data_IF_551426652904
#
_entry.id   IF_551426652904
#
_cell.length_a   1.000
_cell.length_b   1.000
_cell.length_c   1.000
_cell.angle_alpha   90.00
_cell.angle_beta   90.00
_cell.angle_gamma   90.00
#
_symmetry.space_group_name_H-M   'P 1'
#
loop_
_entity.id
_entity.type
_entity.pdbx_description
1 polymer ?
#
# COMPACT_ATOMS: atom_id res chain seq x y z
N UNK A 1 -18.13 13.70 50.09
CA UNK A 1 -17.64 12.22 49.50
C UNK A 1 -16.39 12.21 48.83
N UNK A 2 -15.32 12.68 48.38
CA UNK A 2 -13.82 12.17 47.28
C UNK A 2 -13.81 13.15 46.62
N UNK A 3 -13.20 14.24 47.09
CA UNK A 3 -12.39 14.80 45.46
C UNK A 3 -10.87 14.04 45.52
N UNK A 4 -10.69 13.61 44.42
CA UNK A 4 -9.52 12.07 43.82
C UNK A 4 -8.76 13.44 42.95
N UNK A 5 -7.75 13.47 43.56
CA UNK A 5 -6.12 14.62 42.49
C UNK A 5 -5.93 13.45 41.40
N UNK A 6 -6.07 14.07 40.58
CA UNK A 6 -5.66 13.88 38.89
C UNK A 6 -4.02 13.80 38.99
N UNK A 7 -3.05 12.67 39.14
CA UNK A 7 -2.09 12.42 39.04
C UNK A 7 -1.71 12.47 37.80
N UNK A 8 -0.68 13.32 37.13
CA UNK A 8 -0.30 13.18 35.78
C UNK A 8 0.85 12.29 35.88
N UNK A 9 0.62 11.03 35.68
CA UNK A 9 2.40 10.87 35.57
C UNK A 9 3.37 10.87 34.33
N UNK A 10 3.83 11.96 33.93
CA UNK A 10 4.76 12.23 33.12
C UNK A 10 5.94 11.01 32.85
N UNK A 11 5.81 10.23 32.06
CA UNK A 11 6.64 8.88 32.04
C UNK A 11 7.71 9.66 30.89
N UNK A 12 8.75 10.43 31.25
CA UNK A 12 9.86 10.94 30.36
C UNK A 12 10.79 9.87 30.22
N UNK A 13 10.16 8.99 29.38
CA UNK A 13 11.39 7.31 28.82
C UNK A 13 12.49 8.27 27.54
N UNK A 14 13.60 8.82 28.50
CA UNK A 14 14.30 8.97 27.83
C UNK A 14 15.12 8.02 26.68
N UNK A 15 14.90 7.64 25.65
CA UNK A 15 15.33 6.73 24.61
C UNK A 15 16.90 7.60 24.47
N UNK A 16 17.76 6.62 24.59
CA UNK A 16 19.05 7.39 24.13
C UNK A 16 18.89 6.84 22.37
N UNK A 17 18.65 8.30 22.03
CA UNK A 17 18.91 8.72 20.42
C UNK A 17 20.30 8.70 20.12
N UNK A 18 20.94 7.26 20.24
CA UNK A 18 22.65 6.58 19.49
C UNK A 18 21.92 5.48 18.66
N UNK A 19 21.98 5.37 17.37
CA UNK A 19 21.95 4.50 16.35
C UNK A 19 21.62 4.20 15.25
N UNK A 20 21.65 5.68 14.45
CA UNK A 20 21.12 5.99 13.32
C UNK A 20 22.48 6.71 12.38
N UNK A 21 23.37 6.89 12.80
CA UNK A 21 24.39 7.24 12.10
C UNK A 21 25.34 6.36 11.75
N UNK A 22 25.81 5.52 12.01
CA UNK A 22 26.82 4.66 11.70
C UNK A 22 26.50 3.92 10.04
N UNK A 23 25.29 3.99 9.27
CA UNK A 23 24.94 3.17 8.02
C UNK A 23 25.29 3.78 7.32
N UNK A 24 25.38 5.54 6.98
CA UNK A 24 25.38 6.64 5.98
C UNK A 24 27.14 6.49 5.86
N UNK A 25 28.31 6.20 7.18
CA UNK A 25 29.58 6.19 7.14
C UNK A 25 30.08 5.08 6.32
N UNK A 26 29.45 4.28 6.00
CA UNK A 26 29.78 3.18 5.59
C UNK A 26 29.81 3.07 3.48
N UNK A 27 28.91 3.96 3.18
CA UNK A 27 28.48 3.71 1.60
C UNK A 27 28.82 5.20 0.79
N UNK A 28 29.19 6.30 1.90
CA UNK A 28 30.04 7.17 1.47
C UNK A 28 31.41 6.90 1.02
N UNK A 29 32.38 6.28 1.71
CA UNK A 29 33.50 5.80 1.47
C UNK A 29 33.71 5.02 0.54
N UNK A 30 32.72 4.25 -0.06
CA UNK A 30 32.51 3.79 -1.60
C UNK A 30 32.80 4.75 -2.88
N UNK A 31 32.23 6.04 -2.39
CA UNK A 31 31.83 6.72 -3.80
C UNK A 31 33.30 7.34 -4.40
N UNK A 32 34.72 7.61 -3.59
CA UNK A 32 35.39 7.81 -4.25
C UNK A 32 36.04 7.17 -5.18
N UNK A 33 36.34 5.61 -5.06
CA UNK A 33 36.45 4.60 -5.73
C UNK A 33 36.34 4.72 -7.35
N UNK A 34 37.36 4.41 -7.87
CA UNK A 34 37.25 4.98 -9.31
C UNK A 34 37.33 3.76 -10.35
N UNK A 35 37.74 2.96 -9.60
CA UNK A 35 37.73 1.51 -10.64
C UNK A 35 36.50 0.92 -10.23
N UNK A 36 35.74 0.97 -11.00
CA UNK A 36 33.98 0.15 -11.00
C UNK A 36 34.10 -1.13 -10.44
N UNK A 37 34.61 -2.12 -10.51
CA UNK A 37 34.68 -3.46 -10.19
C UNK A 37 35.12 -3.57 -8.37
N UNK A 38 35.86 -2.88 -8.01
CA UNK A 38 36.34 -2.32 -6.79
C UNK A 38 35.20 -1.69 -6.00
N UNK A 39 34.76 -0.46 -7.00
CA UNK A 39 33.49 0.28 -6.30
C UNK A 39 32.40 -0.83 -5.98
N UNK A 40 32.27 -1.47 -6.63
CA UNK A 40 31.18 -2.21 -6.77
C UNK A 40 31.05 -3.54 -5.72
N UNK A 41 32.20 -4.12 -5.59
CA UNK A 41 32.85 -4.72 -4.43
C UNK A 41 32.92 -4.30 -3.16
N UNK A 42 32.90 -2.72 -2.66
CA UNK A 42 32.96 -2.13 -1.58
C UNK A 42 31.41 -1.99 -1.49
N UNK A 43 30.68 -1.90 -2.15
CA UNK A 43 29.26 -1.31 -1.86
C UNK A 43 28.64 -2.80 -1.79
N UNK A 44 28.61 -4.44 -2.04
CA UNK A 44 27.97 -5.30 -1.94
C UNK A 44 28.99 -5.78 -0.42
N UNK A 45 29.63 -5.56 0.01
CA UNK A 45 30.50 -5.80 1.34
C UNK A 45 29.72 -5.21 2.37
N UNK A 46 29.79 -3.61 1.98
CA UNK A 46 29.08 -2.68 3.06
C UNK A 46 27.74 -3.08 2.90
N UNK A 47 26.83 -3.66 2.20
CA UNK A 47 25.39 -3.99 1.90
C UNK A 47 25.61 -5.80 3.04
N UNK A 48 26.48 -6.23 3.55
CA UNK A 48 26.02 -7.63 3.94
C UNK A 48 25.71 -8.02 2.58
N UNK A 49 25.54 -8.12 1.38
CA UNK A 49 25.47 -9.41 0.15
C UNK A 49 26.57 -10.38 0.08
N UNK A 50 26.17 -11.48 0.54
CA UNK A 50 27.18 -12.68 0.63
C UNK A 50 27.71 -12.45 -1.45
N UNK A 51 28.93 -12.26 -0.66
CA UNK A 51 29.86 -12.48 -2.70
C UNK A 51 29.65 -14.39 -2.84
N UNK A 52 28.71 -13.95 -4.12
CA UNK A 52 29.38 -15.17 -4.87
C UNK A 52 30.97 -15.40 -5.81
N UNK A 53 31.36 -16.29 -5.38
CA UNK A 53 32.92 -16.60 -6.16
C UNK A 53 33.00 -16.23 -7.32
N UNK A 54 33.88 -15.61 -7.77
CA UNK A 54 34.14 -14.87 -8.83
C UNK A 54 34.21 -16.42 -10.03
N UNK A 55 33.31 -16.67 -10.89
CA UNK A 55 33.36 -17.41 -11.99
C UNK A 55 34.87 -16.92 -12.88
N UNK A 56 35.81 -17.86 -12.62
CA UNK A 56 37.22 -17.60 -13.39
C UNK A 56 36.77 -18.19 -14.54
N UNK A 57 36.81 -17.62 -15.33
CA UNK A 57 37.44 -17.58 -16.68
C UNK A 57 37.79 -16.23 -17.40
N UNK A 58 38.99 -16.38 -18.24
CA UNK A 58 39.89 -15.55 -18.46
C UNK A 58 39.63 -14.77 -19.76
N UNK A 59 39.90 -13.79 -20.29
CA UNK A 59 40.01 -12.69 -21.32
C UNK A 59 40.89 -11.46 -21.55
N UNK A 60 41.62 -10.96 -20.52
CA UNK A 60 42.32 -9.73 -21.06
C UNK A 60 42.56 -9.85 -22.59
N UNK A 61 41.86 -8.07 -22.91
CA UNK A 61 42.41 -7.70 -24.38
C UNK A 61 41.78 -6.35 -23.84
N UNK A 62 42.63 -5.22 -24.54
CA UNK A 62 42.57 -3.87 -24.52
C UNK A 62 40.86 -3.30 -25.31
N UNK A 63 40.20 -2.82 -24.39
CA UNK A 63 38.86 -2.10 -24.82
C UNK A 63 39.07 -1.27 -26.09
N UNK A 64 38.62 -1.24 -27.09
CA UNK A 64 38.50 -0.02 -28.02
C UNK A 64 37.41 0.71 -27.58
N UNK A 65 38.15 2.24 -27.45
CA UNK A 65 37.48 3.34 -27.16
C UNK A 65 36.64 3.42 -29.11
N UNK A 66 35.58 3.81 -28.10
CA UNK A 66 34.33 4.26 -29.30
C UNK A 66 33.47 2.85 -30.28
N UNK A 67 32.15 3.00 -29.68
CA UNK A 67 31.29 1.96 -30.45
C UNK A 67 29.64 2.28 -29.45
N UNK A 68 28.87 3.11 -29.53
CA UNK A 68 27.62 3.51 -29.16
C UNK A 68 26.80 2.29 -30.08
N UNK A 69 26.11 1.31 -29.75
CA UNK A 69 25.53 0.48 -30.50
C UNK A 69 24.03 0.96 -30.62
N UNK A 70 24.03 1.18 -32.08
CA UNK A 70 22.59 1.17 -32.45
C UNK A 70 21.18 0.63 -32.20
N UNK A 71 20.27 1.45 -31.59
CA UNK A 71 19.06 0.94 -31.35
C UNK A 71 18.51 -0.09 -32.89
N UNK A 72 18.46 -1.39 -32.57
CA UNK A 72 17.68 -2.17 -33.08
C UNK A 72 16.35 -1.95 -32.99
N UNK A 73 15.30 -1.79 -33.91
CA UNK A 73 13.89 -1.11 -33.39
C UNK A 73 13.12 -2.40 -33.29
N UNK A 74 13.44 -3.69 -33.24
CA UNK A 74 12.83 -5.10 -33.38
C UNK A 74 12.48 -5.43 -31.90
N UNK A 75 12.89 -5.00 -30.67
CA UNK A 75 12.15 -4.65 -29.32
C UNK A 75 10.99 -4.46 -28.81
N UNK A 76 10.00 -3.61 -29.42
CA UNK A 76 8.93 -3.13 -29.50
C UNK A 76 7.88 -3.86 -29.52
N UNK A 77 7.87 -5.04 -28.67
CA UNK A 77 6.19 -6.56 -28.94
C UNK A 77 6.61 -7.68 -28.42
N UNK A 78 6.74 -7.69 -27.12
CA UNK A 78 6.51 -8.94 -26.23
C UNK A 78 6.28 -8.41 -24.90
N UNK A 79 5.78 -7.79 -24.58
CA UNK A 79 5.23 -7.63 -23.12
C UNK A 79 4.11 -8.97 -22.60
N UNK A 80 5.00 -10.15 -22.63
CA UNK A 80 4.81 -11.44 -22.07
C UNK A 80 5.19 -11.66 -21.06
N UNK A 81 4.25 -11.67 -19.88
CA UNK A 81 4.51 -11.92 -18.65
C UNK A 81 5.21 -13.11 -18.43
N UNK A 82 6.60 -13.41 -18.35
CA UNK A 82 7.37 -14.55 -18.06
C UNK A 82 7.22 -14.64 -16.50
N UNK A 83 7.91 -16.24 -16.01
CA UNK A 83 8.04 -15.89 -14.77
C UNK A 83 8.67 -15.22 -14.19
N UNK A 84 8.15 -14.67 -12.95
CA UNK A 84 9.13 -13.35 -12.09
C UNK A 84 10.56 -14.74 -11.68
N UNK A 85 11.91 -13.45 -11.56
CA UNK A 85 13.35 -14.30 -11.55
C UNK A 85 13.26 -14.66 -10.03
N UNK A 86 11.99 -14.67 -9.16
CA UNK A 86 12.04 -14.98 -7.84
C UNK A 86 10.82 -16.32 -7.57
N UNK A 87 10.22 -16.50 -8.90
CA UNK A 87 9.13 -17.69 -8.76
C UNK A 87 7.94 -17.22 -7.35
N UNK A 88 7.99 -16.04 -6.83
CA UNK A 88 7.19 -15.74 -5.87
C UNK A 88 5.64 -15.65 -7.07
N UNK A 89 4.86 -15.74 -5.66
CA UNK A 89 3.65 -15.53 -6.57
C UNK A 89 2.78 -14.27 -5.91
N UNK A 90 1.87 -13.44 -6.49
CA UNK A 90 0.85 -12.10 -6.64
C UNK A 90 1.18 -11.30 -5.08
N UNK A 91 0.23 -12.53 -4.41
CA UNK A 91 -0.05 -12.49 -2.91
C UNK A 91 1.09 -12.74 -2.32
N UNK A 92 2.12 -13.32 -2.76
CA UNK A 92 3.44 -13.45 -1.75
C UNK A 92 4.21 -12.12 -1.68
N UNK A 93 4.37 -11.27 -2.85
CA UNK A 93 4.69 -10.33 -2.98
C UNK A 93 3.98 -9.13 -2.61
N UNK A 94 2.64 -9.11 -3.08
CA UNK A 94 1.61 -8.19 -2.12
C UNK A 94 1.71 -8.08 -0.94
N UNK A 95 1.68 -9.03 0.03
CA UNK A 95 1.55 -9.21 1.33
C UNK A 95 3.03 -9.69 2.29
N UNK A 96 4.50 -9.76 1.45
CA UNK A 96 5.14 -10.21 2.25
C UNK A 96 5.34 -11.38 2.55
N UNK A 97 4.67 -12.63 1.86
CA UNK A 97 4.69 -13.80 2.61
C UNK A 97 5.79 -14.83 2.41
N UNK A 98 6.84 -15.00 1.94
CA UNK A 98 8.24 -15.31 0.97
C UNK A 98 9.25 -15.22 2.56
N UNK A 99 9.45 -15.33 3.16
CA UNK A 99 10.25 -15.32 4.48
C UNK A 99 11.79 -15.49 4.19
N UNK A 100 11.95 -15.93 2.69
CA UNK A 100 13.75 -15.77 2.25
C UNK A 100 13.74 -13.92 1.35
N UNK A 101 12.67 -13.89 1.00
CA UNK A 101 12.72 -12.79 0.06
C UNK A 101 11.81 -11.31 0.79
N UNK A 102 11.71 -11.26 2.16
CA UNK A 102 10.99 -10.14 2.95
C UNK A 102 11.54 -8.52 2.08
N UNK A 103 10.71 -7.59 2.38
CA UNK A 103 11.18 -6.03 2.33
C UNK A 103 11.62 -5.66 3.87
N UNK A 104 12.44 -4.40 3.58
CA UNK A 104 12.93 -4.35 4.64
C UNK A 104 11.96 -3.87 5.29
N UNK A 105 11.61 -3.92 7.03
CA UNK A 105 10.65 -2.87 7.69
C UNK A 105 10.21 -1.67 7.79
N UNK A 106 9.25 -1.22 7.63
CA UNK A 106 8.90 0.11 7.62
C UNK A 106 8.68 0.83 5.63
N UNK A 107 9.15 -0.02 4.90
CA UNK A 107 8.79 0.27 3.39
C UNK A 107 7.40 0.08 2.87
N UNK A 108 7.24 1.38 2.67
CA UNK A 108 5.74 1.98 1.82
C UNK A 108 5.36 0.72 0.48
N UNK A 109 4.58 -0.10 0.64
CA UNK A 109 3.78 -0.62 -0.36
C UNK A 109 2.48 -0.37 -0.78
N UNK A 110 2.27 -1.12 -2.37
CA UNK A 110 0.87 -0.66 -2.53
C UNK A 110 0.40 -1.46 -1.83
N UNK A 111 -1.20 -1.11 -1.55
CA UNK A 111 -2.65 -2.00 -0.62
C UNK A 111 -3.28 -2.55 -1.77
N UNK A 112 -3.74 -1.56 -2.29
CA UNK A 112 -5.04 -1.15 -3.60
C UNK A 112 -4.39 -0.98 -4.63
N UNK A 113 -5.00 -0.61 -5.81
CA UNK A 113 -4.85 0.24 -6.87
C UNK A 113 -4.62 1.88 -6.54
N UNK A 114 -3.60 2.02 -7.30
CA UNK A 114 -2.77 3.44 -7.23
C UNK A 114 -3.20 4.09 -9.12
N UNK A 115 -4.18 5.37 -8.37
CA UNK A 115 -4.33 5.51 -9.85
C UNK A 115 -5.14 7.07 -9.93
N UNK A 116 -4.68 7.82 -11.19
CA UNK A 116 -5.32 8.98 -11.72
C UNK A 116 -6.08 8.94 -12.76
N UNK A 117 -7.55 8.98 -13.01
CA UNK A 117 -8.24 8.89 -14.10
C UNK A 117 -8.69 10.71 -14.44
N UNK A 118 -7.91 11.11 -15.54
CA UNK A 118 -8.14 12.97 -15.92
C UNK A 118 -9.95 13.00 -16.06
N UNK A 119 -10.41 11.96 -16.40
CA UNK A 119 -11.52 12.09 -16.94
C UNK A 119 -12.50 10.78 -16.48
N UNK A 120 -13.12 11.32 -16.10
CA UNK A 120 -14.08 9.98 -15.17
C UNK A 120 -15.55 10.47 -15.35
N UNK A 121 -16.91 9.88 -15.94
CA UNK A 121 -18.18 10.20 -15.83
C UNK A 121 -19.34 9.71 -15.40
N UNK A 122 -20.20 10.52 -14.76
CA UNK A 122 -21.08 9.94 -13.98
C UNK A 122 -22.64 10.50 -14.48
N UNK A 123 -23.37 9.65 -14.77
CA UNK A 123 -24.46 10.19 -15.55
C UNK A 123 -25.60 10.93 -14.61
N UNK A 124 -25.45 10.27 -13.09
CA UNK A 124 -26.38 11.17 -12.37
C UNK A 124 -25.89 11.76 -11.52
N UNK A 125 -24.75 12.47 -11.54
CA UNK A 125 -24.11 13.02 -10.08
C UNK A 125 -24.67 13.02 -8.84
N UNK A 126 -25.00 12.68 -7.43
CA UNK A 126 -25.87 13.37 -6.15
C UNK A 126 -25.92 14.86 -6.26
N UNK A 127 -27.08 15.46 -6.49
CA UNK A 127 -27.11 16.57 -6.53
C UNK A 127 -27.10 17.19 -4.88
N UNK A 128 -27.27 16.35 -3.98
CA UNK A 128 -27.70 16.89 -2.84
C UNK A 128 -26.31 17.08 -1.94
N UNK A 129 -24.96 16.55 -2.55
CA UNK A 129 -23.81 16.98 -2.23
C UNK A 129 -23.37 17.98 -2.37
N UNK A 130 -23.91 19.47 -1.55
CA UNK A 130 -23.42 20.18 -2.13
C UNK A 130 -22.03 20.57 -2.05
N UNK A 131 -21.64 20.99 -2.90
CA UNK A 131 -19.77 21.44 -3.00
C UNK A 131 -20.10 22.23 -1.98
N UNK A 132 -18.89 22.05 -1.04
CA UNK A 132 -19.04 22.56 0.48
C UNK A 132 -18.80 24.47 0.74
N UNK A 133 -19.05 25.02 -0.27
CA UNK A 133 -18.92 26.52 -0.13
C UNK A 133 -19.76 27.36 -0.90
N UNK A 134 -20.93 26.77 -1.91
CA UNK A 134 -21.82 27.68 -2.25
C UNK A 134 -23.00 27.03 -2.71
N UNK A 135 -24.50 27.07 -2.61
CA UNK A 135 -25.94 26.45 -2.52
C UNK A 135 -25.72 26.01 -3.52
N UNK A 136 -25.29 27.21 -4.55
CA UNK A 136 -26.01 27.06 -6.25
C UNK A 136 -25.23 26.45 -6.84
N UNK A 137 -23.72 25.87 -6.46
CA UNK A 137 -22.83 24.80 -7.12
C UNK A 137 -23.33 23.43 -6.86
N UNK A 138 -23.30 23.24 -8.53
CA UNK A 138 -24.21 21.87 -9.18
C UNK A 138 -22.61 21.59 -9.33
N UNK A 139 -22.98 19.76 -9.16
CA UNK A 139 -21.94 18.90 -9.72
C UNK A 139 -21.99 18.79 -11.28
N UNK A 140 -20.57 18.52 -11.93
CA UNK A 140 -20.78 18.63 -13.42
C UNK A 140 -20.59 16.72 -13.45
N UNK A 141 -21.18 16.33 -14.69
CA UNK A 141 -20.98 14.96 -14.57
C UNK A 141 -19.65 14.53 -15.15
N UNK A 142 -18.78 15.16 -15.66
CA UNK A 142 -17.62 14.89 -15.91
C UNK A 142 -16.70 15.53 -14.49
N UNK A 143 -15.82 14.11 -13.64
CA UNK A 143 -14.73 15.11 -13.03
C UNK A 143 -13.35 14.20 -13.47
N UNK A 144 -12.20 14.42 -12.25
CA UNK A 144 -11.48 13.48 -11.84
C UNK A 144 -11.78 13.27 -11.10
N UNK A 145 -10.82 11.70 -11.09
CA UNK A 145 -11.10 10.38 -10.50
C UNK A 145 -9.47 10.12 -9.62
N UNK A 146 -9.59 10.17 -8.96
CA UNK A 146 -8.30 9.30 -7.96
C UNK A 146 -8.11 8.65 -7.15
N UNK A 147 -7.48 7.04 -6.61
CA UNK A 147 -7.27 6.78 -5.64
C UNK A 147 -5.35 6.59 -5.22
N UNK A 148 -5.25 7.01 -3.69
CA UNK A 148 -3.64 6.63 -3.23
C UNK A 148 -4.21 5.50 -2.50
N UNK A 149 -3.26 4.17 -2.14
CA UNK A 149 -3.15 3.40 -1.30
C UNK A 149 -1.83 2.47 -1.19
N UNK A 150 -2.18 2.45 0.08
CA UNK A 150 -0.60 1.90 0.39
C UNK A 150 -0.80 1.45 1.58
N UNK A 151 0.34 0.52 2.07
CA UNK A 151 0.44 0.02 3.79
C UNK A 151 1.89 -0.03 3.97
N UNK A 152 1.94 -0.01 5.33
CA UNK A 152 3.57 -0.59 5.97
C UNK A 152 3.31 -1.22 6.93
N UNK A 153 4.76 -2.40 6.93
CA UNK A 153 4.50 -3.19 8.18
C UNK A 153 5.07 -2.35 9.23
N UNK A 154 4.09 -2.60 10.27
CA UNK A 154 4.60 -2.29 11.10
C UNK A 154 5.35 -3.25 12.26
N UNK A 155 4.92 -4.76 12.30
CA UNK A 155 5.63 -5.37 13.16
C UNK A 155 5.27 -6.76 12.33
N UNK A 156 6.71 -7.54 12.08
CA UNK A 156 6.87 -8.77 11.42
C UNK A 156 7.08 -9.98 12.40
N UNK A 157 6.60 -11.05 12.36
CA UNK A 157 6.82 -11.98 12.75
C UNK A 157 6.43 -11.48 14.20
N UNK A 158 4.93 -11.52 14.81
CA UNK A 158 4.62 -11.62 15.65
C UNK A 158 5.06 -12.79 16.89
N UNK A 159 5.04 -12.45 17.83
CA UNK A 159 5.50 -13.28 19.05
C UNK A 159 6.25 -15.00 18.07
N UNK A 160 7.16 -14.66 17.07
CA UNK A 160 8.19 -15.64 16.36
C UNK A 160 7.25 -16.36 15.57
N UNK A 161 5.89 -16.21 15.40
CA UNK A 161 4.98 -16.82 14.51
C UNK A 161 4.91 -15.91 12.38
N UNK A 162 4.08 -16.73 12.13
CA UNK A 162 4.12 -16.20 10.45
C UNK A 162 2.87 -15.02 10.16
N UNK A 163 2.93 -14.60 11.21
CA UNK A 163 2.02 -12.96 11.64
C UNK A 163 2.55 -11.88 11.31
N UNK A 164 1.90 -10.56 10.48
CA UNK A 164 2.91 -9.41 10.52
C UNK A 164 1.44 -8.32 10.75
N UNK A 165 1.87 -7.72 11.10
CA UNK A 165 0.80 -6.47 11.85
C UNK A 165 1.36 -5.02 10.57
N UNK A 166 0.01 -4.79 9.91
CA UNK A 166 -0.01 -4.23 9.19
C UNK A 166 -1.26 -3.07 9.23
N UNK A 167 -0.61 -1.22 8.82
CA UNK A 167 -0.91 -0.39 8.57
C UNK A 167 -1.55 -0.25 7.15
N UNK A 168 -2.46 0.20 6.67
CA UNK A 168 -3.13 0.47 5.63
C UNK A 168 -3.31 1.58 5.57
N UNK A 169 -3.67 2.46 4.33
CA UNK A 169 -4.26 3.60 4.07
C UNK A 169 -4.83 3.92 2.84
N UNK A 170 -6.19 3.65 2.22
CA UNK A 170 -6.65 3.92 0.88
C UNK A 170 -7.56 5.53 0.93
N UNK A 171 -6.84 6.36 0.13
CA UNK A 171 -7.99 7.61 0.12
C UNK A 171 -8.55 7.26 -1.13
N UNK A 172 -10.17 7.70 -1.89
CA UNK A 172 -10.27 7.65 -2.81
C UNK A 172 -11.13 9.32 -3.07
N UNK A 173 -10.64 10.17 -4.00
CA UNK A 173 -11.29 11.32 -3.90
C UNK A 173 -12.27 11.59 -5.47
N UNK A 174 -13.15 12.45 -5.92
CA UNK A 174 -13.84 13.20 -6.75
C UNK A 174 -13.87 14.38 -6.72
N UNK A 175 -12.83 14.76 -8.00
CA UNK A 175 -12.34 16.05 -8.21
C UNK A 175 -13.04 16.87 -9.21
N UNK A 176 -14.09 17.77 -9.06
CA UNK A 176 -14.78 18.28 -10.25
C UNK A 176 -13.93 19.58 -10.85
N UNK A 177 -12.88 18.93 -11.31
CA UNK A 177 -11.53 19.96 -11.97
C UNK A 177 -11.99 21.08 -13.07
N UNK A 178 -12.89 20.38 -14.05
CA UNK A 178 -13.74 21.14 -15.31
C UNK A 178 -14.57 21.86 -14.60
N UNK A 179 -15.40 22.17 -13.34
CA UNK A 179 -15.94 22.99 -12.50
C UNK A 179 -15.53 24.64 -11.87
N UNK A 180 -14.54 25.02 -13.26
CA UNK A 180 -14.08 26.35 -12.98
C UNK A 180 -15.31 27.36 -12.41
N UNK A 181 -16.74 27.49 -12.84
CA UNK A 181 -17.28 28.59 -12.23
C UNK A 181 -17.87 28.43 -10.77
N UNK A 182 -17.32 27.50 -10.01
CA UNK A 182 -17.24 27.17 -8.69
C UNK A 182 -16.01 26.95 -7.69
N UNK A 183 -14.98 27.33 -8.18
CA UNK A 183 -13.83 26.86 -8.37
C UNK A 183 -12.87 25.74 -8.23
N UNK A 184 -13.10 24.78 -9.53
CA UNK A 184 -13.01 23.39 -8.84
C UNK A 184 -12.74 22.33 -7.99
N UNK A 185 -13.70 22.59 -7.23
CA UNK A 185 -13.70 21.90 -5.59
C UNK A 185 -14.02 20.55 -5.44
N UNK A 186 -13.47 19.86 -4.47
CA UNK A 186 -13.34 18.46 -4.38
C UNK A 186 -15.07 17.98 -3.72
N UNK A 187 -15.24 17.30 -4.98
CA UNK A 187 -16.99 16.78 -4.80
C UNK A 187 -17.38 16.09 -3.47
N UNK A 188 -16.00 14.97 -3.19
CA UNK A 188 -15.85 13.91 -2.35
C UNK A 188 -14.25 13.36 -2.27
N UNK A 189 -14.19 12.98 -1.01
CA UNK A 189 -12.77 12.08 -0.82
C UNK A 189 -12.91 11.99 0.32
N UNK A 190 -13.03 10.07 0.20
CA UNK A 190 -13.36 9.08 1.11
C UNK A 190 -11.89 8.96 2.04
N UNK A 191 -11.56 8.39 3.23
CA UNK A 191 -10.46 8.04 3.69
C UNK A 191 -10.56 6.73 4.73
N UNK A 192 -9.89 5.68 4.08
CA UNK A 192 -10.02 4.76 4.48
C UNK A 192 -8.72 3.89 5.04
N UNK A 193 -8.31 4.07 6.41
CA UNK A 193 -6.82 3.82 7.15
C UNK A 193 -7.40 2.03 7.66
N UNK A 194 -6.77 1.27 8.24
CA UNK A 194 -6.78 -0.17 8.18
C UNK A 194 -5.90 -0.53 8.91
N UNK A 195 -5.72 -1.40 10.24
CA UNK A 195 -4.53 -2.10 10.96
C UNK A 195 -5.03 -3.46 10.53
N UNK A 196 -4.04 -3.93 10.16
CA UNK A 196 -4.63 -5.61 9.48
C UNK A 196 -3.45 -6.60 10.13
N UNK A 197 -3.97 -7.77 11.13
CA UNK A 197 -3.11 -8.38 11.51
C UNK A 197 -2.73 -10.13 10.33
N UNK A 198 -1.93 -9.98 9.73
CA UNK A 198 -1.79 -11.59 8.49
C UNK A 198 -1.09 -12.58 8.82
N UNK A 199 -1.74 -13.64 9.05
CA UNK A 199 -0.98 -14.88 9.08
C UNK A 199 -0.96 -15.49 7.53
N UNK A 200 -0.13 -16.09 7.64
CA UNK A 200 1.04 -16.72 6.22
C UNK A 200 0.25 -17.84 6.58
N UNK A 201 -0.47 -18.50 5.48
CA UNK A 201 -0.82 -19.81 5.37
C UNK A 201 -0.51 -20.68 3.71
N UNK A 202 -0.27 -21.61 4.00
CA UNK A 202 -0.37 -22.45 2.61
C UNK A 202 -1.17 -23.55 2.43
N UNK A 203 -2.38 -23.36 2.45
CA UNK A 203 -3.15 -24.56 2.66
C UNK A 203 -3.91 -24.99 0.99
N UNK A 204 -4.49 -26.27 0.78
CA UNK A 204 -4.64 -26.77 -0.02
C UNK A 204 -6.42 -26.72 -0.66
N UNK A 205 -7.14 -26.12 -1.31
CA UNK A 205 -8.78 -26.45 -1.23
C UNK A 205 -8.58 -26.75 -3.06
N UNK A 206 -8.53 -28.15 -3.09
CA UNK A 206 -9.28 -28.67 -4.45
C UNK A 206 -8.32 -27.81 -5.88
N UNK A 207 -6.96 -27.62 -5.00
CA UNK A 207 -6.13 -26.84 -6.07
C UNK A 207 -6.21 -25.47 -6.29
N UNK A 208 -6.86 -24.88 -5.09
CA UNK A 208 -6.86 -23.60 -4.81
C UNK A 208 -5.90 -23.41 -3.58
N UNK A 209 -5.17 -22.52 -3.40
CA UNK A 209 -3.73 -22.35 -2.55
C UNK A 209 -4.49 -20.93 -1.49
N UNK A 210 -4.73 -21.48 -0.58
CA UNK A 210 -4.82 -20.22 0.44
C UNK A 210 -3.71 -19.62 0.93
N UNK A 211 -3.10 -18.44 0.69
CA UNK A 211 -1.92 -17.70 0.53
C UNK A 211 -1.93 -16.85 2.12
N UNK A 212 -3.09 -16.48 2.53
CA UNK A 212 -3.04 -15.40 3.47
C UNK A 212 -4.73 -15.52 3.95
N UNK A 213 -4.66 -15.22 5.43
CA UNK A 213 -5.76 -15.23 6.08
C UNK A 213 -5.09 -13.44 7.07
N UNK A 214 -6.29 -11.84 6.62
CA UNK A 214 -6.13 -10.96 7.56
C UNK A 214 -7.22 -10.86 7.59
N UNK A 215 -6.95 -10.42 9.07
CA UNK A 215 -8.13 -9.87 10.43
C UNK A 215 -7.44 -8.44 10.82
N UNK A 216 -8.93 -7.57 10.99
CA UNK A 216 -8.30 -6.22 11.14
C UNK A 216 -9.52 -5.22 11.49
N UNK A 217 -9.20 -4.03 11.48
CA UNK A 217 -10.12 -2.39 12.23
C UNK A 217 -9.98 -2.57 10.89
N UNK A 218 -10.82 -1.52 10.06
CA UNK A 218 -11.07 -0.33 9.20
C UNK A 218 -12.06 0.42 9.23
N UNK A 219 -11.65 1.81 8.97
CA UNK A 219 -12.39 3.10 9.44
C UNK A 219 -12.23 3.30 8.02
N UNK A 220 -13.80 4.07 7.76
CA UNK A 220 -13.77 4.65 6.23
C UNK A 220 -14.82 5.74 6.85
N UNK A 221 -14.32 7.02 6.44
CA UNK A 221 -15.53 8.22 6.31
C UNK A 221 -14.92 9.27 5.33
N UNK A 222 -16.00 10.34 5.18
CA UNK A 222 -15.63 11.00 4.23
C UNK A 222 -14.84 13.00 4.60
N UNK A 223 -14.72 12.57 5.82
CA UNK A 223 -13.95 13.50 6.65
C UNK A 223 -15.22 15.25 6.71
N UNK A 224 -16.09 15.16 6.11
CA UNK A 224 -17.48 15.94 6.34
C UNK A 224 -18.31 16.50 7.64
N UNK A 225 -18.56 17.20 8.02
CA UNK A 225 -19.59 17.52 9.00
C UNK A 225 -20.86 17.30 8.50
N UNK A 226 -21.70 17.46 9.30
CA UNK A 226 -23.12 17.25 9.12
C UNK A 226 -23.64 18.08 8.16
N UNK A 227 -24.65 17.87 7.23
CA UNK A 227 -25.05 16.28 6.93
C UNK A 227 -24.91 15.81 6.18
N UNK A 228 -23.58 16.51 5.59
CA UNK A 228 -22.79 15.62 4.77
C UNK A 228 -22.16 14.39 5.20
N UNK A 229 -21.51 14.75 6.40
CA UNK A 229 -21.04 13.69 6.93
C UNK A 229 -21.47 12.02 6.28
N UNK A 230 -20.46 11.15 6.17
CA UNK A 230 -20.45 10.06 6.13
C UNK A 230 -19.13 8.69 6.78
N UNK A 231 -19.63 7.98 7.71
CA UNK A 231 -18.45 7.38 8.52
C UNK A 231 -19.06 5.60 8.86
N UNK A 232 -18.64 4.65 8.75
CA UNK A 232 -18.55 3.68 9.75
C UNK A 232 -17.46 2.84 9.90
N UNK A 233 -17.64 1.77 10.47
CA UNK A 233 -16.53 1.19 11.74
C UNK A 233 -16.78 -0.22 11.36
N UNK A 234 -15.44 -0.87 10.52
CA UNK A 234 -15.64 -2.34 10.26
C UNK A 234 -14.47 -3.33 11.17
N UNK A 235 -15.31 -4.63 11.44
CA UNK A 235 -13.88 -5.14 11.48
C UNK A 235 -14.01 -6.39 10.19
N UNK A 236 -12.74 -6.66 9.80
CA UNK A 236 -12.51 -7.03 8.56
C UNK A 236 -11.65 -8.32 8.74
N UNK A 237 -12.59 -9.29 7.64
CA UNK A 237 -11.67 -11.03 7.50
C UNK A 237 -10.91 -10.66 5.90
N UNK A 238 -10.03 -11.12 5.70
CA UNK A 238 -9.22 -10.89 4.00
C UNK A 238 -9.07 -12.37 3.87
N UNK A 239 -9.48 -13.27 2.80
CA UNK A 239 -8.55 -14.56 2.50
C UNK A 239 -8.25 -14.49 0.99
N UNK A 240 -7.24 -14.85 1.19
CA UNK A 240 -6.16 -14.64 -0.16
C UNK A 240 -5.78 -15.76 -0.94
N UNK A 241 -6.44 -16.35 -1.93
CA UNK A 241 -6.63 -17.52 -3.02
C UNK A 241 -5.91 -17.08 -4.19
N UNK A 242 -5.42 -18.59 -4.74
CA UNK A 242 -4.16 -18.39 -5.97
C UNK A 242 -4.39 -19.93 -6.47
N UNK A 243 -4.23 -19.77 -7.61
CA UNK A 243 -3.68 -20.60 -8.80
C UNK A 243 -3.62 -20.47 -10.14
N UNK A 244 -2.24 -21.01 -10.12
CA UNK A 244 -1.40 -20.23 -11.37
C UNK A 244 -1.58 -18.84 -11.67
N UNK A 245 -1.95 -18.48 -12.51
CA UNK A 245 -2.13 -16.82 -12.76
C UNK A 245 -3.35 -16.69 -12.33
N UNK A 246 -4.33 -17.40 -11.47
CA UNK A 246 -5.59 -16.69 -11.25
C UNK A 246 -4.92 -16.23 -9.37
N UNK A 247 -5.81 -15.24 -8.83
CA UNK A 247 -5.71 -14.81 -7.49
C UNK A 247 -7.05 -14.26 -7.62
N UNK A 248 -7.39 -14.09 -6.13
CA UNK A 248 -8.52 -13.90 -5.67
C UNK A 248 -8.44 -13.71 -4.20
N UNK A 249 -9.41 -12.19 -3.61
CA UNK A 249 -8.70 -11.72 -2.18
C UNK A 249 -10.66 -11.54 -1.92
N UNK A 250 -11.25 -12.05 -0.98
CA UNK A 250 -12.27 -12.06 -0.74
C UNK A 250 -12.27 -11.71 1.10
N UNK A 251 -12.67 -10.19 0.62
CA UNK A 251 -12.70 -9.39 1.99
C UNK A 251 -13.80 -9.25 2.62
N UNK A 252 -14.38 -10.12 3.64
CA UNK A 252 -15.97 -9.91 4.42
C UNK A 252 -15.41 -8.95 5.63
N UNK A 253 -16.77 -8.19 6.01
CA UNK A 253 -16.91 -7.17 6.86
C UNK A 253 -17.98 -7.62 8.20
N UNK A 254 -17.83 -7.18 9.20
CA UNK A 254 -18.98 -7.20 10.62
C UNK A 254 -18.33 -5.42 10.52
N UNK A 255 -20.11 -4.89 10.50
CA UNK A 255 -20.18 -3.59 11.14
C UNK A 255 -20.11 -3.12 11.86
N UNK A 256 -19.40 -2.41 12.51
CA UNK A 256 -19.22 -2.17 14.30
C UNK A 256 -20.71 -1.06 14.42
N UNK A 257 -21.79 -1.60 15.53
CA UNK A 257 -22.81 -0.69 15.50
C UNK A 257 -22.19 0.87 15.86
N UNK A 258 -22.85 1.81 15.49
CA UNK A 258 -23.09 2.82 16.40
C UNK A 258 -24.71 3.58 16.95
N UNK A 259 -24.22 4.49 17.74
CA UNK A 259 -25.65 4.78 18.55
C UNK A 259 -26.23 5.39 17.36
N UNK A 260 -28.08 5.57 17.24
CA UNK A 260 -28.66 6.10 16.32
C UNK A 260 -28.23 7.98 16.17
N UNK A 261 -28.16 8.21 17.52
CA UNK A 261 -27.49 9.82 17.24
C UNK A 261 -26.73 10.39 16.53
N UNK A 262 -25.96 9.13 16.40
CA UNK A 262 -24.28 9.88 15.78
C UNK A 262 -23.91 8.95 14.17
N UNK A 263 -24.63 8.04 14.11
CA UNK A 263 -25.14 7.13 12.93
C UNK A 263 -25.42 7.86 11.56
N UNK A 264 -24.37 8.75 10.66
CA UNK A 264 -24.20 9.31 9.66
C UNK A 264 -24.74 8.64 8.34
N UNK A 265 -25.10 7.13 8.46
CA UNK A 265 -25.80 6.17 7.34
C UNK A 265 -25.62 5.07 7.65
N UNK A 266 -27.45 5.46 8.52
CA UNK A 266 -27.84 3.84 9.31
C UNK A 266 -27.95 2.44 8.08
N UNK A 267 -28.20 2.66 6.91
CA UNK A 267 -29.04 1.52 6.48
C UNK A 267 -27.56 0.81 5.24
N UNK A 268 -26.34 2.10 5.27
CA UNK A 268 -25.37 1.87 4.66
C UNK A 268 -25.01 0.19 4.03
N UNK A 269 -25.25 -0.58 4.66
CA UNK A 269 -25.11 -2.18 4.50
C UNK A 269 -26.27 -2.91 3.48
N UNK A 270 -27.06 -2.03 3.24
CA UNK A 270 -28.13 -2.08 2.53
C UNK A 270 -27.37 -2.31 1.05
N UNK A 271 -26.55 -1.28 0.73
CA UNK A 271 -25.57 -1.13 -0.34
C UNK A 271 -24.32 -1.49 -0.54
N UNK A 272 -23.89 -1.55 0.48
CA UNK A 272 -22.58 -2.18 0.54
C UNK A 272 -22.49 -3.68 0.73
N UNK A 273 -23.15 -4.12 1.68
CA UNK A 273 -23.54 -5.85 2.03
C UNK A 273 -21.91 -5.97 2.74
N UNK A 274 -22.01 -7.00 3.04
CA UNK A 274 -21.00 -7.67 4.12
C UNK A 274 -19.58 -8.47 3.88
N UNK A 275 -19.27 -8.04 2.18
CA UNK A 275 -17.52 -8.17 1.52
C UNK A 275 -17.82 -8.09 0.15
N UNK A 276 -16.61 -7.90 -0.28
CA UNK A 276 -16.29 -7.68 -1.81
C UNK A 276 -15.38 -8.71 -2.21
N UNK A 277 -14.38 -8.64 -3.37
CA UNK A 277 -13.74 -9.34 -4.16
C UNK A 277 -12.79 -8.47 -4.60
N UNK A 278 -11.85 -9.13 -4.82
CA UNK A 278 -10.47 -8.47 -5.51
C UNK A 278 -9.83 -9.68 -6.02
N UNK A 279 -9.12 -9.24 -7.44
CA UNK A 279 -8.51 -10.12 -8.04
C UNK A 279 -7.49 -9.36 -9.33
#
# INVERSE_FOLDING_TARGET
>A
MKWIIFIIIIITAFIPLRAMAETTDNFSQCAPIEDDNARLKCYDNASGRPVKAPATDASSGPLPATAVPEKDPQMAGKLKGGPDPTGASVLARQWDLDETNRARKFVIKTHRSNYVLPVAYNNSPNADSNLDLDPNAKPQHTEAKFQISFKVKLWEDIFGQGMDLWFAYTQLAFWQVYNTAFSSPFRETNYEPELLLNFRTDYDLFGLKGKMINIGLNHQSNGRSEPLSRSWNRVVANFGFERGQFNLLLKTWYRIPENHEDDDNSDIEKYMGYGELWG
#
